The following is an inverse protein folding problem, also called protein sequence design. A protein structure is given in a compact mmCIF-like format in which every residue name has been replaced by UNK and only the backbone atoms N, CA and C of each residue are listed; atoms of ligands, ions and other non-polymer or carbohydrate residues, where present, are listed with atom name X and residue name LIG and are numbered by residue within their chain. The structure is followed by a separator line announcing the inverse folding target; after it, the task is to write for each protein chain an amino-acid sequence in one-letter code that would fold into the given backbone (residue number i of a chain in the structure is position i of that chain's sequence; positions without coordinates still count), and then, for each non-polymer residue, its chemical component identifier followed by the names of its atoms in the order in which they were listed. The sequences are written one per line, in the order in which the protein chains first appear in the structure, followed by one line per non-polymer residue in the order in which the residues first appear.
data_IF_558945924204
#
_entry.id   IF_558945924204
#
_cell.length_a   1.000
_cell.length_b   1.000
_cell.length_c   1.000
_cell.angle_alpha   90.00
_cell.angle_beta   90.00
_cell.angle_gamma   90.00
#
_symmetry.space_group_name_H-M   'P 1'
#
loop_
_entity.id
_entity.type
_entity.pdbx_description
1 polymer ?
#
# COMPACT_ATOMS: atom_id res chain seq x y z
N UNK A 1 -21.82 5.92 -49.78
CA UNK A 1 -21.13 6.35 -48.53
C UNK A 1 -21.25 6.30 -47.15
N UNK A 2 -21.97 5.14 -46.68
CA UNK A 2 -22.51 4.72 -45.40
C UNK A 2 -21.46 3.57 -44.57
N UNK A 3 -21.70 2.87 -45.90
CA UNK A 3 -20.77 1.20 -44.74
C UNK A 3 -19.17 1.70 -44.93
N UNK A 4 -18.73 2.57 -45.33
CA UNK A 4 -17.40 2.72 -44.79
C UNK A 4 -17.18 3.40 -43.59
N UNK A 5 -17.95 4.04 -43.27
CA UNK A 5 -17.60 4.29 -41.71
C UNK A 5 -17.59 3.78 -40.70
N UNK A 6 -18.99 2.60 -41.12
CA UNK A 6 -19.43 2.09 -40.32
C UNK A 6 -18.33 0.72 -39.83
N UNK A 7 -17.64 0.53 -40.85
CA UNK A 7 -16.21 -0.55 -41.04
C UNK A 7 -14.70 0.15 -40.12
N UNK A 8 -14.90 1.30 -40.22
CA UNK A 8 -13.67 2.02 -39.58
C UNK A 8 -13.94 2.14 -38.13
N UNK A 9 -15.10 2.37 -37.71
CA UNK A 9 -15.69 2.42 -36.46
C UNK A 9 -15.76 1.35 -35.68
N UNK A 10 -16.03 0.24 -36.25
CA UNK A 10 -15.63 -1.45 -35.86
C UNK A 10 -14.65 -1.78 -35.54
N UNK A 11 -13.77 -1.29 -36.72
CA UNK A 11 -12.17 -1.80 -36.08
C UNK A 11 -11.30 -0.69 -35.20
N UNK A 12 -12.06 0.30 -34.81
CA UNK A 12 -11.83 1.11 -33.66
C UNK A 12 -12.06 0.37 -32.46
N UNK A 13 -13.65 -0.26 -32.37
CA UNK A 13 -13.95 -0.56 -31.14
C UNK A 13 -12.63 -1.80 -30.43
N UNK A 14 -12.44 -2.67 -31.79
CA UNK A 14 -11.68 -3.79 -31.61
C UNK A 14 -10.42 -3.68 -31.21
N UNK A 15 -9.87 -2.55 -31.72
CA UNK A 15 -8.34 -2.04 -31.11
C UNK A 15 -8.39 -2.01 -29.78
N UNK A 16 -9.64 -1.84 -29.01
CA UNK A 16 -9.83 -1.41 -27.34
C UNK A 16 -8.90 -2.83 -26.80
N UNK A 17 -7.39 -3.01 -26.73
CA UNK A 17 -6.79 -4.18 -25.81
C UNK A 17 -7.15 -3.90 -24.16
N UNK A 18 -7.66 -5.05 -23.65
CA UNK A 18 -8.19 -4.62 -21.92
C UNK A 18 -7.14 -4.48 -21.27
N UNK A 19 -6.72 -3.41 -21.01
CA UNK A 19 -5.94 -2.53 -19.87
C UNK A 19 -6.10 -4.01 -18.49
N UNK A 20 -4.47 -4.34 -18.63
CA UNK A 20 -4.34 -5.40 -17.58
C UNK A 20 -4.45 -4.77 -16.14
N UNK A 21 -5.76 -4.90 -15.31
CA UNK A 21 -5.56 -4.14 -14.14
C UNK A 21 -4.34 -5.04 -13.43
N UNK A 22 -3.72 -4.33 -12.91
CA UNK A 22 -2.67 -4.92 -11.86
C UNK A 22 -3.44 -5.30 -10.64
N UNK A 23 -2.91 -5.92 -10.12
CA UNK A 23 -3.43 -6.57 -8.72
C UNK A 23 -3.86 -5.92 -7.79
N UNK A 24 -4.97 -5.19 -7.64
CA UNK A 24 -5.30 -4.08 -6.21
C UNK A 24 -5.02 -4.39 -5.22
N UNK A 25 -4.28 -4.29 -4.61
CA UNK A 25 -4.07 -4.40 -3.36
C UNK A 25 -4.66 -3.15 -2.59
N UNK A 26 -5.51 -3.20 -2.09
CA UNK A 26 -6.31 -2.45 -1.36
C UNK A 26 -5.65 -2.03 0.13
N UNK A 27 -5.74 -0.52 0.72
CA UNK A 27 -5.27 -0.63 1.66
C UNK A 27 -6.29 0.74 2.59
N UNK A 28 -6.55 0.17 4.07
CA UNK A 28 -7.07 1.16 4.25
C UNK A 28 -6.33 1.87 5.59
N UNK A 29 -5.28 3.14 5.32
CA UNK A 29 -4.58 4.22 5.99
C UNK A 29 -5.21 4.49 6.79
N UNK A 30 -4.80 4.38 8.61
CA UNK A 30 -5.04 5.83 9.14
C UNK A 30 -4.03 6.39 10.19
N UNK A 31 -4.08 7.22 10.20
CA UNK A 31 -2.97 8.04 10.86
C UNK A 31 -3.46 9.28 12.27
N UNK A 32 -2.75 8.12 13.78
CA UNK A 32 -3.10 8.63 14.47
C UNK A 32 -2.42 9.53 15.06
N UNK A 33 -2.46 10.99 15.66
CA UNK A 33 -1.58 12.02 16.19
C UNK A 33 -1.62 12.43 17.57
N UNK A 34 -0.91 12.27 18.16
CA UNK A 34 -0.97 11.99 20.20
C UNK A 34 -0.51 13.91 19.95
N UNK A 35 -0.82 14.74 20.60
CA UNK A 35 -0.75 15.89 20.76
C UNK A 35 -0.31 16.27 22.54
N UNK A 36 0.74 16.62 23.10
CA UNK A 36 1.08 16.89 24.34
C UNK A 36 0.46 18.02 24.94
N UNK A 37 0.11 18.10 26.39
CA UNK A 37 -0.46 19.18 27.03
C UNK A 37 -0.16 21.07 26.57
N UNK A 38 1.12 20.85 26.11
CA UNK A 38 1.69 22.05 25.61
C UNK A 38 0.95 22.63 24.03
N UNK A 39 0.34 21.69 23.76
CA UNK A 39 -0.08 21.06 22.16
C UNK A 39 0.48 21.17 21.16
N UNK A 40 1.80 20.66 21.28
CA UNK A 40 2.96 20.03 20.38
C UNK A 40 2.75 18.56 20.22
N UNK A 41 3.07 18.39 18.37
CA UNK A 41 2.92 16.96 18.16
C UNK A 41 4.14 16.23 18.53
N UNK A 42 3.61 15.15 19.66
CA UNK A 42 4.77 14.04 20.21
C UNK A 42 4.71 13.12 19.55
N UNK A 43 3.95 11.89 18.57
CA UNK A 43 3.75 11.01 17.55
C UNK A 43 3.15 10.88 16.72
N UNK A 44 3.60 10.05 15.45
CA UNK A 44 2.58 10.14 14.66
C UNK A 44 2.56 8.29 14.47
N UNK A 45 1.43 8.38 14.29
CA UNK A 45 1.25 6.34 14.82
C UNK A 45 0.82 5.73 13.33
N UNK A 46 1.14 5.67 12.39
CA UNK A 46 0.48 4.45 11.25
C UNK A 46 0.00 3.21 11.14
N UNK A 47 -0.95 3.36 11.05
CA UNK A 47 -2.12 1.95 11.22
C UNK A 47 -2.30 1.74 9.95
N UNK A 48 -2.26 0.57 9.29
CA UNK A 48 -2.35 -0.13 7.61
C UNK A 48 -3.45 -1.16 7.67
N UNK A 49 -4.82 -1.13 7.55
CA UNK A 49 -5.19 -2.53 6.98
C UNK A 49 -5.35 -2.86 5.85
N UNK A 50 -4.86 -4.29 5.20
CA UNK A 50 -5.11 -4.70 3.78
C UNK A 50 -6.06 -5.56 3.60
N UNK A 51 -6.28 -5.55 2.67
CA UNK A 51 -7.15 -6.61 2.17
C UNK A 51 -7.18 -8.14 2.21
N UNK A 52 -8.26 -8.63 1.78
CA UNK A 52 -8.11 -10.67 2.02
C UNK A 52 -6.90 -11.45 1.31
N UNK A 53 -6.58 -11.06 0.27
CA UNK A 53 -6.25 -11.26 -0.55
C UNK A 53 -4.38 -10.91 -0.62
N UNK A 54 -4.06 -9.59 -0.31
CA UNK A 54 -2.87 -9.34 -0.14
C UNK A 54 -2.52 -10.01 1.25
N UNK A 55 -3.35 -9.91 2.48
CA UNK A 55 -3.11 -10.83 3.81
C UNK A 55 -2.77 -12.28 3.11
N UNK A 56 -3.53 -12.84 2.57
CA UNK A 56 -3.76 -14.47 1.90
C UNK A 56 -1.81 -14.33 1.32
N UNK A 57 -1.10 -13.32 0.52
CA UNK A 57 -0.02 -13.69 0.12
C UNK A 57 1.00 -13.48 1.09
N UNK A 58 0.86 -12.77 2.13
CA UNK A 58 1.66 -12.42 3.49
C UNK A 58 1.76 -13.47 4.27
N UNK A 59 0.57 -14.42 4.85
CA UNK A 59 0.31 -15.67 5.32
C UNK A 59 1.43 -16.33 4.37
N UNK A 60 1.08 -16.95 3.75
CA UNK A 60 1.84 -17.73 2.65
C UNK A 60 3.45 -17.73 2.77
N UNK A 61 3.74 -16.67 2.32
CA UNK A 61 5.21 -16.25 2.29
C UNK A 61 5.82 -16.62 3.83
N UNK A 62 5.32 -16.09 4.80
CA UNK A 62 5.86 -15.93 6.56
C UNK A 62 5.36 -17.23 7.30
N UNK A 63 4.15 -17.79 7.24
CA UNK A 63 3.72 -18.72 7.70
C UNK A 63 4.73 -20.15 7.38
N UNK A 64 5.77 -20.53 8.69
CA UNK A 64 7.18 -21.68 7.91
C UNK A 64 6.37 -22.78 8.41
N UNK A 65 5.21 -23.11 9.03
CA UNK A 65 5.05 -24.06 9.87
C UNK A 65 3.58 -24.94 8.83
N UNK A 66 3.04 -23.92 8.33
CA UNK A 66 2.07 -24.22 7.58
C UNK A 66 0.71 -24.25 8.78
N UNK A 67 0.55 -23.63 9.39
CA UNK A 67 -0.46 -23.87 10.38
C UNK A 67 -1.79 -22.67 10.42
N UNK A 68 -1.61 -21.84 9.07
CA UNK A 68 -2.41 -20.35 8.52
C UNK A 68 -2.14 -19.52 10.22
N UNK A 69 -1.60 -19.68 10.98
CA UNK A 69 -1.59 -18.47 11.99
C UNK A 69 0.08 -18.37 11.63
N UNK A 70 0.28 -17.12 11.27
CA UNK A 70 1.77 -16.48 12.28
C UNK A 70 1.99 -16.30 13.73
N UNK A 71 3.24 -17.34 13.88
CA UNK A 71 3.09 -17.17 15.74
C UNK A 71 4.41 -16.05 15.60
N UNK A 72 4.90 -15.90 16.98
CA UNK A 72 5.40 -14.27 17.20
C UNK A 72 6.90 -14.61 16.22
N UNK A 73 7.80 -15.57 15.77
CA UNK A 73 8.82 -15.22 15.08
C UNK A 73 8.66 -15.08 13.63
N UNK A 74 7.57 -15.61 13.34
CA UNK A 74 6.82 -15.52 11.93
C UNK A 74 6.59 -14.03 11.26
N UNK A 75 5.91 -13.49 12.71
CA UNK A 75 5.32 -12.11 12.79
C UNK A 75 6.69 -10.79 12.66
N UNK A 76 7.52 -11.23 13.65
CA UNK A 76 8.73 -10.55 14.02
C UNK A 76 9.41 -10.68 12.51
N UNK A 77 9.51 -11.75 11.74
CA UNK A 77 10.25 -11.62 10.71
C UNK A 77 9.16 -10.86 9.51
N UNK A 78 7.89 -11.12 9.15
CA UNK A 78 7.18 -10.38 8.60
C UNK A 78 7.48 -8.54 8.63
N UNK A 79 7.65 -8.16 10.33
CA UNK A 79 7.77 -7.20 10.41
C UNK A 79 8.93 -6.57 9.93
N UNK A 80 9.92 -7.09 10.05
CA UNK A 80 11.10 -6.85 10.33
C UNK A 80 11.66 -6.34 8.25
N UNK A 81 10.36 -7.23 7.18
CA UNK A 81 11.08 -7.55 5.86
C UNK A 81 9.93 -5.91 5.58
N UNK A 82 8.97 -5.43 6.44
CA UNK A 82 7.93 -4.56 5.86
C UNK A 82 8.53 -3.45 6.59
N UNK A 83 9.57 -3.47 7.51
CA UNK A 83 9.90 -2.41 8.04
C UNK A 83 10.80 -2.44 7.22
N UNK A 84 11.69 -2.93 6.54
CA UNK A 84 13.41 -2.96 5.95
C UNK A 84 12.41 -1.72 4.00
N UNK A 85 11.10 -2.57 3.90
CA UNK A 85 10.61 -1.92 2.70
C UNK A 85 10.29 -0.98 2.50
N UNK A 86 9.79 -0.04 4.29
CA UNK A 86 8.82 1.60 3.73
C UNK A 86 10.27 2.19 4.08
N UNK A 87 11.67 2.16 4.79
CA UNK A 87 12.41 2.83 4.18
C UNK A 87 12.83 3.34 2.91
N UNK A 88 12.78 3.07 1.80
CA UNK A 88 13.00 3.58 0.42
C UNK A 88 12.02 4.56 0.50
N UNK A 89 10.65 4.43 0.75
CA UNK A 89 9.90 5.74 1.10
C UNK A 89 9.41 6.40 2.44
N UNK A 90 10.95 6.66 2.97
CA UNK A 90 11.20 7.05 3.80
C UNK A 90 9.53 7.24 5.06
N UNK A 91 9.23 5.91 5.16
CA UNK A 91 8.30 5.54 6.20
C UNK A 91 7.10 5.94 5.51
N UNK A 92 6.85 6.21 4.57
CA UNK A 92 5.34 7.58 4.61
C UNK A 92 5.32 8.55 4.97
N UNK A 93 6.16 8.87 6.00
CA UNK A 93 6.25 10.30 6.73
C UNK A 93 7.12 11.20 6.42
N UNK A 94 6.01 12.33 5.94
CA UNK A 94 7.13 13.70 5.51
C UNK A 94 6.40 14.69 6.64
N UNK A 95 7.42 15.51 6.95
CA UNK A 95 7.06 16.28 7.91
C UNK A 95 7.65 17.98 7.90
N UNK A 96 7.08 18.84 8.02
CA UNK A 96 7.28 20.05 7.21
C UNK A 96 7.47 21.41 8.27
N UNK A 97 7.86 22.27 8.69
CA UNK A 97 8.04 23.33 9.48
C UNK A 97 8.44 24.62 8.60
N UNK A 98 7.69 25.38 8.37
CA UNK A 98 8.12 26.55 7.83
C UNK A 98 8.95 26.25 5.74
N UNK A 99 8.32 25.47 5.59
CA UNK A 99 8.80 24.88 4.30
C UNK A 99 10.37 23.80 4.23
N UNK A 100 10.69 23.58 5.88
CA UNK A 100 11.64 22.67 5.80
C UNK A 100 11.52 21.61 6.16
N UNK A 101 12.32 20.03 5.79
CA UNK A 101 11.83 19.16 6.15
C UNK A 101 12.19 18.92 7.87
N UNK A 102 11.36 18.42 8.76
CA UNK A 102 12.24 18.18 9.68
C UNK A 102 12.67 16.39 9.67
N UNK A 103 13.67 16.39 10.36
CA UNK A 103 14.41 14.60 10.25
C UNK A 103 13.23 14.22 11.46
N UNK A 104 12.50 13.36 10.59
CA UNK A 104 12.07 12.38 11.71
C UNK A 104 12.49 11.02 11.84
N UNK A 105 13.23 10.31 13.38
CA UNK A 105 13.44 8.96 13.53
C UNK A 105 12.69 8.19 14.58
#
# INVERSE_FOLDING_TARGET
MRLTGTILGAALLASTAAAGAHPHVFAEAKLDVEVDAGRSVKTLKHLWRFDELFSSTVLMEFDKNADLVLDAKELDAAALTIHASLAEYNYFQMVTVDGKDVAMI
#
